data_IF_269614095192
#
_entry.id   IF_269614095192
#
_cell.length_a   1.000
_cell.length_b   1.000
_cell.length_c   1.000
_cell.angle_alpha   90.00
_cell.angle_beta   90.00
_cell.angle_gamma   90.00
#
_symmetry.space_group_name_H-M   'P 1'
#
loop_
_entity.id
_entity.type
_entity.pdbx_description
1 polymer ?
#
# COMPACT_ATOMS: atom_id res chain seq x y z
N UNK A 1 30.24 -72.60 -38.04
CA UNK A 1 29.31 -72.05 -37.45
C UNK A 1 30.27 -71.93 -35.77
N UNK A 2 30.22 -70.24 -35.60
CA UNK A 2 30.84 -70.04 -33.85
C UNK A 2 29.75 -68.61 -33.87
N UNK A 3 28.40 -68.80 -33.16
CA UNK A 3 27.85 -67.60 -32.42
C UNK A 3 28.50 -67.37 -30.97
N UNK A 4 29.10 -65.96 -31.33
CA UNK A 4 29.51 -65.49 -29.80
C UNK A 4 29.20 -63.88 -29.39
N UNK A 5 28.62 -63.78 -29.18
CA UNK A 5 27.37 -63.04 -28.00
C UNK A 5 28.04 -61.63 -28.07
N UNK A 6 27.87 -60.67 -29.03
CA UNK A 6 28.62 -58.82 -28.93
C UNK A 6 27.35 -58.52 -28.26
N UNK A 7 27.32 -59.19 -26.78
CA UNK A 7 26.28 -57.92 -25.50
C UNK A 7 26.39 -56.52 -25.56
N UNK A 8 25.85 -55.92 -26.68
CA UNK A 8 26.11 -53.97 -26.47
C UNK A 8 25.53 -53.83 -25.23
N UNK A 9 26.11 -54.07 -23.76
CA UNK A 9 25.17 -53.54 -22.67
C UNK A 9 25.40 -51.89 -22.92
N UNK A 10 24.21 -51.47 -23.44
CA UNK A 10 24.15 -49.73 -23.20
C UNK A 10 23.83 -49.68 -21.82
N UNK A 11 25.15 -48.64 -21.05
CA UNK A 11 25.29 -48.22 -19.92
C UNK A 11 23.92 -47.30 -19.71
N UNK A 12 23.16 -48.09 -18.62
CA UNK A 12 21.95 -47.53 -18.71
C UNK A 12 22.01 -45.94 -17.67
N UNK A 13 21.91 -45.11 -18.80
CA UNK A 13 21.47 -43.07 -18.54
C UNK A 13 20.62 -43.27 -16.93
N UNK A 14 21.11 -43.55 -16.19
CA UNK A 14 20.24 -42.98 -14.71
C UNK A 14 20.04 -41.76 -14.53
N UNK A 15 18.98 -41.90 -15.50
CA UNK A 15 18.10 -40.43 -15.08
C UNK A 15 17.92 -39.85 -13.60
N UNK A 16 18.56 -39.20 -13.09
CA UNK A 16 18.38 -39.20 -12.02
C UNK A 16 16.67 -38.16 -11.96
N UNK A 17 16.66 -38.36 -10.93
CA UNK A 17 15.01 -38.02 -10.63
C UNK A 17 15.37 -36.50 -10.31
N UNK A 18 14.63 -35.76 -10.96
CA UNK A 18 14.47 -34.40 -10.88
C UNK A 18 14.24 -34.09 -9.26
N UNK A 19 15.07 -33.55 -8.58
CA UNK A 19 15.32 -33.19 -6.95
C UNK A 19 13.93 -31.81 -6.67
N UNK A 20 13.45 -32.71 -5.55
CA UNK A 20 12.03 -31.73 -5.13
C UNK A 20 12.79 -29.99 -5.29
N UNK A 21 12.05 -29.27 -5.72
CA UNK A 21 12.49 -27.61 -6.06
C UNK A 21 11.90 -27.05 -4.91
N UNK A 22 11.52 -27.53 -3.93
CA UNK A 22 11.73 -26.90 -2.53
C UNK A 22 12.78 -27.35 -1.62
N UNK A 23 13.43 -28.06 -1.86
CA UNK A 23 14.74 -28.47 -1.15
C UNK A 23 15.42 -27.19 -1.76
N UNK A 24 15.60 -26.44 -2.37
CA UNK A 24 16.33 -25.77 -2.77
C UNK A 24 15.83 -23.86 -2.58
N UNK A 25 15.02 -24.10 -1.90
CA UNK A 25 14.04 -23.13 -1.38
C UNK A 25 14.43 -22.80 0.50
N UNK A 26 14.49 -21.32 0.79
CA UNK A 26 14.72 -20.66 2.24
C UNK A 26 13.36 -19.94 2.41
N UNK A 27 12.51 -19.97 3.33
CA UNK A 27 11.83 -19.28 3.76
C UNK A 27 12.17 -17.85 4.71
N UNK A 28 11.72 -16.64 4.29
CA UNK A 28 11.90 -15.59 5.38
C UNK A 28 10.42 -14.58 5.84
N UNK A 29 10.67 -14.54 6.84
CA UNK A 29 9.24 -13.72 7.39
C UNK A 29 9.52 -12.38 7.07
N UNK A 30 8.40 -11.60 6.35
CA UNK A 30 8.35 -10.26 6.33
C UNK A 30 7.38 -9.84 7.57
N UNK A 31 8.28 -8.42 7.52
CA UNK A 31 7.37 -7.63 8.91
C UNK A 31 7.17 -6.21 8.63
N UNK A 32 5.59 -5.89 8.78
CA UNK A 32 4.97 -4.47 9.15
C UNK A 32 5.97 -3.50 9.81
N UNK A 33 5.96 -2.71 9.56
CA UNK A 33 6.39 -1.37 10.81
C UNK A 33 5.29 -1.90 12.04
N UNK A 34 6.41 -1.22 13.33
CA UNK A 34 5.45 -1.57 14.73
C UNK A 34 4.35 -0.65 14.52
N UNK A 35 4.00 0.28 13.75
CA UNK A 35 2.96 0.88 13.35
C UNK A 35 1.33 -0.09 13.62
N UNK A 36 1.39 -1.28 13.75
CA UNK A 36 0.13 -1.45 13.19
C UNK A 36 0.43 -2.90 14.36
N UNK A 37 -0.81 -2.86 14.95
CA UNK A 37 -0.93 -4.31 15.97
C UNK A 37 -0.66 -5.78 15.55
N UNK A 38 -0.90 -5.78 14.18
CA UNK A 38 -0.17 -7.54 14.01
C UNK A 38 1.09 -6.70 12.95
N UNK A 39 2.47 -7.22 13.25
CA UNK A 39 3.71 -6.52 12.49
C UNK A 39 3.76 -8.39 11.55
N UNK A 40 3.60 -9.25 11.42
CA UNK A 40 3.52 -10.06 11.19
C UNK A 40 2.65 -9.67 9.35
N UNK A 41 3.44 -10.67 8.72
CA UNK A 41 2.74 -10.35 6.84
C UNK A 41 2.79 -11.46 6.36
N UNK A 42 3.30 -12.43 7.07
CA UNK A 42 3.40 -13.94 6.31
C UNK A 42 4.93 -13.80 6.25
N UNK A 43 5.04 -15.05 5.10
CA UNK A 43 6.65 -15.53 4.52
C UNK A 43 6.42 -15.74 2.79
N UNK A 44 8.00 -15.14 2.33
CA UNK A 44 8.43 -15.15 1.42
C UNK A 44 9.12 -16.34 1.11
N UNK A 45 9.32 -16.96 -0.07
CA UNK A 45 10.17 -17.84 -0.12
C UNK A 45 11.36 -17.35 -1.81
N UNK A 46 12.16 -17.79 -1.66
CA UNK A 46 13.18 -17.61 -2.40
C UNK A 46 14.40 -18.69 -2.33
N UNK A 47 14.85 -18.98 -3.51
CA UNK A 47 15.83 -19.88 -3.52
C UNK A 47 16.89 -19.33 -2.91
N UNK A 48 18.01 -20.66 -2.45
CA UNK A 48 18.98 -20.92 -1.30
C UNK A 48 20.39 -20.03 -1.78
N UNK A 49 21.02 -19.17 -1.37
CA UNK A 49 22.45 -18.75 -1.45
C UNK A 49 22.77 -19.91 -2.58
N UNK A 50 23.39 -19.78 -4.05
CA UNK A 50 23.96 -20.54 -4.52
C UNK A 50 25.02 -19.30 -5.41
N UNK A 51 26.44 -19.82 -5.27
CA UNK A 51 27.60 -18.81 -5.66
C UNK A 51 27.49 -17.08 -5.59
N UNK A 52 27.49 -16.48 -6.53
CA UNK A 52 27.48 -15.02 -5.84
C UNK A 52 26.06 -14.24 -5.96
N UNK A 53 25.02 -15.51 -6.08
CA UNK A 53 23.47 -14.81 -5.90
C UNK A 53 22.76 -15.34 -4.17
N UNK A 54 22.93 -14.04 -3.66
CA UNK A 54 22.88 -14.33 -2.42
C UNK A 54 21.17 -14.22 -2.29
N UNK A 55 20.79 -14.93 -1.80
CA UNK A 55 19.31 -15.33 -0.52
C UNK A 55 18.46 -13.81 -0.96
N UNK A 56 19.49 -13.34 0.39
CA UNK A 56 19.05 -12.06 0.90
C UNK A 56 18.94 -10.25 -0.17
N UNK A 57 19.69 -10.81 -1.07
CA UNK A 57 19.55 -9.37 -2.03
C UNK A 57 18.48 -9.53 -2.88
N UNK A 58 18.20 -10.99 -3.37
CA UNK A 58 16.86 -11.82 -4.07
C UNK A 58 15.44 -11.25 -3.84
N UNK A 59 15.31 -11.51 -1.95
CA UNK A 59 14.30 -10.52 -1.41
C UNK A 59 13.92 -9.49 -1.44
N UNK A 60 15.32 -8.90 -1.34
CA UNK A 60 15.27 -7.06 -1.06
C UNK A 60 14.45 -6.65 -2.27
N UNK A 61 13.35 -5.50 -2.29
CA UNK A 61 13.13 -4.69 -3.59
C UNK A 61 11.31 -5.20 -3.47
N UNK A 62 11.44 -6.72 -3.27
CA UNK A 62 9.94 -7.35 -3.28
C UNK A 62 8.58 -6.51 -2.70
N UNK A 63 7.59 -6.26 -3.38
CA UNK A 63 6.93 -5.83 -3.04
C UNK A 63 5.59 -6.38 -2.53
N UNK A 64 5.08 -5.97 -1.04
CA UNK A 64 3.94 -7.11 -0.12
C UNK A 64 2.73 -6.13 -0.33
N UNK A 65 1.51 -6.67 -0.42
CA UNK A 65 0.44 -5.50 -0.18
C UNK A 65 -0.06 -6.47 1.09
N UNK A 66 -0.79 -5.75 1.78
CA UNK A 66 -1.17 -5.90 2.68
C UNK A 66 -2.43 -5.27 3.41
N UNK A 67 -3.51 -5.59 3.45
CA UNK A 67 -5.12 -5.18 3.93
C UNK A 67 -4.96 -4.60 5.31
N UNK A 68 -5.38 -3.23 5.82
CA UNK A 68 -5.30 -2.41 6.79
C UNK A 68 -6.40 -3.76 7.88
N UNK A 69 -6.90 -4.00 7.55
CA UNK A 69 -7.93 -5.24 7.94
C UNK A 69 -7.67 -6.24 8.60
N UNK A 70 -6.08 -6.91 8.10
CA UNK A 70 -5.57 -8.15 8.55
C UNK A 70 -4.14 -7.21 9.24
N UNK A 71 -4.08 -6.27 9.29
CA UNK A 71 -2.81 -5.53 10.00
C UNK A 71 -3.13 -4.69 11.40
N UNK A 72 -4.36 -4.21 10.98
CA UNK A 72 -5.24 -4.06 12.84
C UNK A 72 -6.03 -4.60 13.17
N UNK A 73 -6.34 -5.81 12.96
CA UNK A 73 -7.39 -7.00 13.05
C UNK A 73 -8.43 -6.45 13.20
N UNK A 74 -9.09 -5.63 12.60
CA UNK A 74 -10.68 -4.90 12.63
C UNK A 74 -10.84 -4.73 10.90
N UNK A 75 -11.96 -5.64 10.95
CA UNK A 75 -12.01 -6.00 8.76
C UNK A 75 -13.24 -5.34 8.63
N UNK A 76 -13.88 -4.72 9.52
CA UNK A 76 -15.35 -4.34 9.37
C UNK A 76 -15.10 -2.82 8.44
N UNK A 77 -14.04 -2.12 9.36
CA UNK A 77 -14.07 -0.76 9.26
C UNK A 77 -12.60 -0.51 8.27
N UNK A 78 -11.78 -1.50 8.50
CA UNK A 78 -10.27 -1.27 7.84
C UNK A 78 -10.24 -2.05 6.57
N UNK A 79 -10.90 -2.84 6.50
CA UNK A 79 -10.73 -4.13 5.60
C UNK A 79 -10.82 -3.22 3.64
N UNK A 80 -11.55 -1.98 3.34
CA UNK A 80 -11.36 -1.07 2.44
C UNK A 80 -9.81 -0.39 1.55
N UNK A 81 -8.49 -0.72 2.72
CA UNK A 81 -6.97 -0.10 2.87
C UNK A 81 -6.51 -0.95 2.33
N UNK A 82 -5.82 -0.81 1.20
CA UNK A 82 -3.93 -1.85 1.09
C UNK A 82 -3.11 -0.60 1.35
N UNK A 83 -2.08 -0.94 1.70
CA UNK A 83 -1.03 -0.75 1.98
C UNK A 83 0.18 -1.61 1.39
N UNK A 84 1.04 -1.23 0.59
CA UNK A 84 2.48 -1.45 0.00
C UNK A 84 3.34 -1.31 0.71
N UNK A 85 4.11 -2.42 1.15
CA UNK A 85 5.75 -2.13 1.44
C UNK A 85 6.22 -2.61 1.15
N UNK A 86 7.72 -2.50 0.82
CA UNK A 86 9.09 -2.84 0.03
C UNK A 86 9.98 -3.44 1.02
N UNK A 87 10.65 -4.75 0.77
CA UNK A 87 11.15 -5.11 1.39
C UNK A 87 12.65 -4.55 1.05
N UNK A 88 13.21 -4.18 2.67
CA UNK A 88 14.60 -3.46 2.09
C UNK A 88 15.90 -3.57 3.04
N UNK A 89 15.19 -4.34 4.23
CA UNK A 89 16.41 -5.01 4.66
C UNK A 89 16.01 -6.37 5.10
N UNK A 90 17.04 -7.49 5.10
CA UNK A 90 16.81 -8.87 5.97
C UNK A 90 18.31 -9.14 6.65
N UNK A 91 17.57 -9.60 7.89
CA UNK A 91 18.49 -10.07 8.83
C UNK A 91 17.95 -11.54 9.32
N UNK A 92 18.74 -12.73 9.64
CA UNK A 92 17.83 -13.58 10.52
C UNK A 92 16.59 -14.57 10.08
N UNK A 93 16.54 -14.53 9.10
CA UNK A 93 15.39 -14.63 8.35
C UNK A 93 13.98 -14.05 8.35
N UNK A 94 13.82 -12.66 8.99
CA UNK A 94 13.30 -11.94 8.90
C UNK A 94 13.48 -10.56 8.14
N UNK A 95 12.85 -10.18 7.58
CA UNK A 95 12.67 -8.83 6.55
C UNK A 95 11.77 -7.96 7.24
N UNK A 96 12.44 -6.57 7.25
CA UNK A 96 12.09 -5.06 7.38
C UNK A 96 11.88 -4.54 6.08
N UNK A 97 10.33 -4.17 6.13
CA UNK A 97 10.02 -3.13 5.15
C UNK A 97 9.54 -1.86 5.52
N UNK A 98 9.82 -1.32 4.26
CA UNK A 98 9.50 0.19 3.98
C UNK A 98 8.44 0.70 3.24
N UNK A 99 7.57 1.56 3.29
CA UNK A 99 6.22 1.84 2.79
C UNK A 99 6.44 2.43 1.08
N UNK A 100 6.04 1.59 0.27
CA UNK A 100 6.12 1.63 -0.96
C UNK A 100 4.74 2.58 -1.26
N UNK A 101 3.04 2.06 -0.96
CA UNK A 101 2.15 3.18 -1.22
C UNK A 101 1.18 2.24 -0.59
N UNK A 102 -0.24 3.43 -0.81
CA UNK A 102 -1.62 3.07 -0.39
C UNK A 102 -2.43 2.77 -1.51
N UNK A 103 -3.33 2.00 -1.27
CA UNK A 103 -4.50 2.20 -2.31
C UNK A 103 -5.86 1.86 -1.83
N UNK A 104 -6.96 2.16 -1.79
CA UNK A 104 -8.43 1.85 -1.57
C UNK A 104 -8.56 0.43 -2.42
N UNK A 105 -9.39 -0.49 -1.79
CA UNK A 105 -9.62 -1.85 -2.59
C UNK A 105 -10.76 -1.43 -3.59
N UNK A 106 -10.19 -2.14 -4.84
CA UNK A 106 -11.42 -1.68 -6.54
C UNK A 106 -13.03 -1.79 -6.11
N UNK A 107 -13.53 -2.49 -5.43
CA UNK A 107 -15.00 -2.97 -4.97
C UNK A 107 -15.25 -1.43 -4.14
N UNK A 108 -14.52 -1.26 -3.37
CA UNK A 108 -14.64 0.03 -2.89
C UNK A 108 -14.66 1.49 -3.18
N UNK A 109 -13.75 1.70 -4.08
CA UNK A 109 -13.97 2.46 -5.04
C UNK A 109 -15.05 2.43 -6.11
N UNK A 110 -15.05 1.50 -6.62
CA UNK A 110 -16.30 1.40 -7.43
C UNK A 110 -17.50 1.49 -7.40
N UNK A 111 -17.82 1.09 -5.47
CA UNK A 111 -19.50 1.37 -5.32
C UNK A 111 -19.72 2.69 -4.98
N UNK A 112 -18.75 3.70 -4.51
CA UNK A 112 -18.80 5.17 -4.35
C UNK A 112 -19.69 5.69 -5.86
N UNK A 113 -19.28 5.84 -7.20
CA UNK A 113 -20.08 5.86 -8.26
C UNK A 113 -21.07 5.28 -8.17
N UNK A 114 -21.61 6.99 -8.24
CA UNK A 114 -23.53 7.04 -8.63
C UNK A 114 -23.80 7.63 -9.15
N UNK A 115 -24.85 7.69 -10.70
CA UNK A 115 -25.61 8.41 -11.14
C UNK A 115 -26.29 9.66 -10.45
N UNK A 116 -26.40 10.69 -11.41
CA UNK A 116 -26.45 12.11 -11.03
C UNK A 116 -25.62 13.71 -9.93
N UNK A 117 -24.44 13.00 -10.10
CA UNK A 117 -23.94 13.66 -9.65
C UNK A 117 -22.14 13.67 -10.11
N UNK A 118 -21.60 15.06 -10.04
CA UNK A 118 -20.34 14.95 -10.75
C UNK A 118 -19.20 14.33 -9.81
N UNK A 119 -18.06 14.01 -10.54
CA UNK A 119 -17.01 13.03 -9.72
C UNK A 119 -15.98 14.01 -9.91
N UNK A 120 -14.88 14.18 -8.88
CA UNK A 120 -13.41 15.10 -8.80
C UNK A 120 -13.08 14.15 -8.37
N UNK A 121 -11.72 14.17 -9.32
CA UNK A 121 -10.54 13.98 -9.34
C UNK A 121 -9.57 15.19 -9.37
N UNK A 122 -8.69 14.62 -8.18
CA UNK A 122 -7.04 15.69 -7.79
C UNK A 122 -6.04 14.72 -8.10
N UNK A 123 -4.92 15.38 -8.20
CA UNK A 123 -3.74 14.29 -8.43
C UNK A 123 -2.40 15.66 -7.91
N UNK A 124 -1.83 15.49 -6.91
CA UNK A 124 -0.73 16.21 -6.56
C UNK A 124 0.76 15.62 -6.10
N UNK A 125 2.05 15.76 -6.29
CA UNK A 125 3.28 15.40 -5.60
C UNK A 125 3.57 16.32 -5.06
N UNK A 126 3.97 15.79 -3.55
CA UNK A 126 4.04 16.26 -2.11
C UNK A 126 5.44 15.24 -2.01
N UNK A 127 6.64 16.48 -1.49
CA UNK A 127 7.59 16.01 -0.85
C UNK A 127 7.49 16.13 0.74
N UNK A 128 7.48 15.09 1.43
CA UNK A 128 7.50 14.88 2.42
C UNK A 128 8.50 15.14 3.63
N UNK A 129 8.22 15.46 4.61
CA UNK A 129 9.69 15.91 5.26
C UNK A 129 10.99 15.00 5.74
N UNK A 130 10.46 14.12 5.63
CA UNK A 130 11.54 12.63 5.34
C UNK A 130 11.98 12.27 4.13
N UNK A 131 12.21 13.14 3.10
CA UNK A 131 12.44 13.34 1.87
C UNK A 131 11.78 12.30 1.08
N UNK A 132 10.61 11.45 1.22
CA UNK A 132 9.80 10.95 0.01
C UNK A 132 9.58 11.94 -0.67
N UNK A 133 9.38 11.26 -2.07
CA UNK A 133 8.12 12.55 -3.19
C UNK A 133 7.30 11.61 -3.45
N UNK A 134 6.04 11.48 -3.20
CA UNK A 134 5.09 11.56 -3.31
C UNK A 134 3.66 11.47 -4.25
N UNK A 135 3.00 10.72 -5.02
CA UNK A 135 2.33 11.10 -5.84
C UNK A 135 0.91 10.53 -5.42
N UNK A 136 -0.02 11.69 -4.81
CA UNK A 136 -1.31 11.39 -3.85
C UNK A 136 -2.30 11.40 -5.39
N UNK A 137 -3.27 10.71 -4.74
CA UNK A 137 -4.90 10.64 -6.01
C UNK A 137 -5.88 11.31 -4.83
N UNK A 138 -6.72 11.73 -4.93
CA UNK A 138 -7.83 11.95 -4.01
C UNK A 138 -9.23 11.97 -4.98
N UNK A 139 -10.24 11.31 -4.64
CA UNK A 139 -11.42 11.22 -5.51
C UNK A 139 -12.72 11.78 -4.64
N UNK A 140 -13.48 12.49 -5.15
CA UNK A 140 -14.85 12.76 -4.30
C UNK A 140 -15.82 12.90 -5.35
N UNK A 141 -17.28 12.79 -5.04
CA UNK A 141 -18.31 13.67 -5.90
C UNK A 141 -19.06 14.61 -4.98
N UNK A 142 -20.14 15.06 -5.72
CA UNK A 142 -20.84 16.40 -5.26
C UNK A 142 -22.01 15.61 -4.55
N UNK A 143 -22.67 16.37 -3.90
CA UNK A 143 -23.79 15.48 -2.87
C UNK A 143 -24.80 16.80 -3.19
N UNK A 144 -25.92 15.77 -3.00
CA UNK A 144 -27.02 17.01 -2.83
C UNK A 144 -27.39 17.59 -1.19
N UNK A 145 -27.90 18.91 -1.53
CA UNK A 145 -27.87 19.40 -0.49
C UNK A 145 -29.71 19.49 0.16
N UNK A 146 -29.77 19.32 1.05
CA UNK A 146 -31.55 18.85 1.62
C UNK A 146 -32.33 20.04 1.01
N UNK A 147 -31.90 21.10 0.61
CA UNK A 147 -33.05 22.21 0.24
C UNK A 147 -33.46 22.41 -1.20
N UNK A 148 -32.29 21.02 -1.69
CA UNK A 148 -32.43 21.15 -3.30
C UNK A 148 -33.23 20.15 -3.83
N UNK A 149 -34.79 20.62 -4.82
CA UNK A 149 -35.37 19.63 -5.29
C UNK A 149 -34.88 18.50 -6.33
N UNK A 150 -33.98 19.27 -6.94
CA UNK A 150 -33.81 18.63 -8.13
C UNK A 150 -33.28 16.93 -7.66
N UNK A 151 -33.83 16.42 -8.14
CA UNK A 151 -32.92 14.91 -8.70
C UNK A 151 -31.37 14.91 -9.13
N UNK A 152 -30.70 15.74 -9.92
CA UNK A 152 -29.27 15.63 -9.74
C UNK A 152 -28.59 16.84 -8.99
N UNK A 153 -27.24 16.24 -8.99
CA UNK A 153 -26.37 17.39 -7.94
C UNK A 153 -25.11 17.77 -9.10
N UNK A 154 -25.39 17.80 -10.06
CA UNK A 154 -24.23 18.28 -10.95
C UNK A 154 -23.33 19.89 -10.64
N UNK A 155 -22.33 19.88 -10.62
CA UNK A 155 -21.67 21.64 -10.41
C UNK A 155 -21.30 21.88 -12.01
N UNK A 156 -21.07 23.33 -11.69
CA UNK A 156 -20.48 24.01 -12.60
C UNK A 156 -18.96 23.79 -12.70
N UNK A 157 -18.54 23.82 -14.12
CA UNK A 157 -16.80 23.49 -14.13
C UNK A 157 -16.03 24.59 -13.13
N UNK A 158 -16.37 25.49 -13.41
CA UNK A 158 -15.84 27.06 -11.75
C UNK A 158 -16.12 26.29 -11.01
N UNK A 159 -17.52 25.73 -10.46
CA UNK A 159 -17.33 25.38 -8.84
C UNK A 159 -16.84 24.20 -8.81
N UNK A 160 -16.55 23.01 -9.59
CA UNK A 160 -15.51 22.29 -9.41
C UNK A 160 -14.28 22.00 -9.72
N UNK A 161 -13.63 23.45 -9.91
CA UNK A 161 -12.00 23.97 -9.98
C UNK A 161 -11.89 24.53 -8.70
N UNK A 162 -12.86 25.36 -7.94
CA UNK A 162 -12.70 25.71 -6.93
C UNK A 162 -12.39 24.41 -5.79
N UNK A 163 -13.43 23.89 -5.62
CA UNK A 163 -13.38 22.26 -5.00
C UNK A 163 -12.05 21.46 -5.33
N UNK A 164 -11.31 21.57 -6.51
CA UNK A 164 -9.91 21.09 -7.29
C UNK A 164 -9.31 21.92 -6.30
N UNK A 165 -8.87 23.00 -6.37
CA UNK A 165 -8.26 24.02 -5.25
C UNK A 165 -7.82 23.88 -4.29
N UNK A 166 -8.86 23.45 -3.50
CA UNK A 166 -9.10 23.66 -1.84
C UNK A 166 -8.77 22.14 -1.42
N UNK A 167 -9.35 21.27 -2.56
CA UNK A 167 -8.60 19.70 -2.19
C UNK A 167 -6.94 19.70 -2.18
N UNK A 168 -6.20 20.49 -3.29
CA UNK A 168 -4.93 20.50 -3.67
C UNK A 168 -4.14 21.06 -2.76
N UNK A 169 -5.10 22.07 -2.13
CA UNK A 169 -3.72 22.78 -1.30
C UNK A 169 -4.13 22.38 0.08
N UNK A 170 -5.09 21.85 0.86
CA UNK A 170 -5.38 21.10 1.93
C UNK A 170 -4.57 19.78 1.52
N UNK A 171 -4.58 18.83 0.74
CA UNK A 171 -3.51 17.99 0.99
C UNK A 171 -2.12 17.92 0.76
N UNK A 172 -1.60 18.93 0.55
CA UNK A 172 -0.49 19.69 0.24
C UNK A 172 0.10 19.97 1.59
N UNK A 173 -0.81 20.70 2.08
CA UNK A 173 0.00 21.10 3.64
C UNK A 173 -0.62 20.19 5.00
N UNK A 174 -1.47 19.32 4.62
CA UNK A 174 -1.54 17.97 5.75
C UNK A 174 -0.76 16.78 5.36
N UNK A 175 -0.01 17.07 4.25
CA UNK A 175 1.27 15.96 4.15
C UNK A 175 2.70 16.56 3.68
N UNK A 176 2.58 17.71 3.67
CA UNK A 176 4.60 18.39 2.92
C UNK A 176 5.18 18.52 4.83
N UNK A 177 4.16 18.59 5.77
CA UNK A 177 4.78 18.58 7.46
C UNK A 177 4.73 17.37 8.19
N UNK A 178 4.77 16.37 7.61
CA UNK A 178 4.45 15.04 8.00
C UNK A 178 5.73 14.26 7.91
N UNK A 179 6.05 13.00 8.51
CA UNK A 179 6.86 11.94 8.55
C UNK A 179 6.14 10.51 7.66
N UNK A 180 6.74 10.25 6.93
CA UNK A 180 6.34 8.77 6.39
C UNK A 180 5.41 7.88 7.77
N UNK A 181 6.15 7.93 8.91
CA UNK A 181 5.62 7.20 10.04
C UNK A 181 3.86 8.26 10.16
N UNK A 182 3.93 9.45 10.58
CA UNK A 182 2.65 9.82 10.45
C UNK A 182 1.60 9.85 9.68
N UNK A 183 2.53 10.01 8.65
CA UNK A 183 1.43 9.86 7.23
C UNK A 183 0.67 8.36 6.71
N UNK A 184 1.18 7.52 7.41
CA UNK A 184 1.13 6.08 7.67
C UNK A 184 -0.57 6.03 8.60
N UNK A 185 -0.21 6.59 9.14
CA UNK A 185 -0.86 6.96 10.77
C UNK A 185 -2.19 7.50 10.32
N UNK A 186 -1.82 8.75 9.87
CA UNK A 186 -3.43 9.71 9.40
C UNK A 186 -3.92 8.85 8.11
N UNK A 187 -3.40 8.16 7.03
CA UNK A 187 -3.78 7.40 6.37
C UNK A 187 -4.72 6.22 6.47
N UNK A 188 -4.41 5.60 8.02
CA UNK A 188 -4.89 4.53 8.22
C UNK A 188 -6.40 4.82 9.28
N UNK A 189 -6.27 6.15 9.73
CA UNK A 189 -7.28 6.82 10.56
C UNK A 189 -7.84 7.69 9.91
N UNK A 190 -7.97 8.11 8.17
CA UNK A 190 -8.55 8.69 7.39
C UNK A 190 -8.67 10.22 7.67
N UNK A 191 -7.96 10.36 8.53
CA UNK A 191 -7.99 11.83 9.19
C UNK A 191 -7.53 12.76 7.89
N UNK A 192 -7.02 12.54 7.16
CA UNK A 192 -6.25 13.43 6.12
C UNK A 192 -7.74 13.72 5.20
N UNK A 193 -8.13 12.67 4.93
CA UNK A 193 -9.79 12.61 4.00
C UNK A 193 -10.50 13.28 5.12
N UNK A 194 -10.80 13.31 5.83
CA UNK A 194 -11.72 14.65 7.23
C UNK A 194 -11.49 15.77 6.21
N UNK A 195 -9.95 15.99 6.84
CA UNK A 195 -9.83 17.60 6.54
C UNK A 195 -10.01 17.91 5.01
N UNK A 196 -10.02 17.15 3.91
CA UNK A 196 -9.82 17.67 2.55
C UNK A 196 -11.41 17.65 2.71
N UNK A 197 -12.17 16.46 3.60
CA UNK A 197 -13.34 16.89 3.16
C UNK A 197 -13.97 18.14 3.92
N UNK A 198 -13.64 18.72 4.82
CA UNK A 198 -14.20 19.70 5.30
C UNK A 198 -13.97 21.36 4.42
N UNK A 199 -12.29 20.96 4.22
CA UNK A 199 -12.31 22.41 3.01
C UNK A 199 -13.02 22.12 1.89
N UNK A 200 -13.08 21.32 1.29
CA UNK A 200 -13.95 21.06 -0.28
C UNK A 200 -15.59 21.60 0.08
N UNK A 201 -16.10 21.29 1.22
CA UNK A 201 -17.66 21.34 2.00
C UNK A 201 -17.77 22.88 1.91
N UNK A 202 -17.03 23.83 2.57
CA UNK A 202 -16.98 24.95 2.46
C UNK A 202 -17.27 25.89 0.74
N UNK A 203 -17.06 25.41 -0.20
CA UNK A 203 -17.50 25.62 -1.90
C UNK A 203 -17.93 25.04 -2.08
N UNK A 204 -18.68 23.62 -2.22
CA UNK A 204 -19.72 23.17 -2.09
C UNK A 204 -20.07 21.80 -1.80
N UNK A 205 -21.29 21.56 -2.01
CA UNK A 205 -22.22 20.25 -1.03
C UNK A 205 -21.23 19.44 -1.84
N UNK A 206 -20.45 18.65 -1.03
CA UNK A 206 -19.51 17.38 -1.20
C UNK A 206 -19.62 15.90 -0.56
N UNK A 207 -19.38 14.95 -1.04
CA UNK A 207 -19.62 13.45 -0.24
C UNK A 207 -18.16 12.72 -0.48
N UNK A 208 -18.04 11.83 0.42
CA UNK A 208 -17.06 10.66 0.03
C UNK A 208 -15.98 10.75 -0.74
N UNK A 209 -15.16 11.87 0.19
CA UNK A 209 -13.93 12.54 -0.71
C UNK A 209 -12.69 11.58 0.49
N UNK A 210 -11.77 11.02 -0.52
CA UNK A 210 -11.70 10.07 -0.20
C UNK A 210 -9.46 9.95 -0.74
N UNK A 211 -8.32 10.40 -0.20
CA UNK A 211 -7.21 9.39 -1.22
C UNK A 211 -7.20 8.14 -1.30
N UNK A 212 -7.40 7.82 -2.44
CA UNK A 212 -7.41 6.66 -3.63
C UNK A 212 -5.80 5.74 -3.84
N UNK A 213 -5.40 6.56 -3.81
CA UNK A 213 -4.11 5.90 -3.94
C UNK A 213 -2.72 6.57 -3.60
N UNK A 214 -1.94 6.41 -2.95
CA UNK A 214 -0.43 7.06 -3.11
C UNK A 214 0.07 6.37 -3.78
N UNK A 215 1.30 6.59 -4.71
CA UNK A 215 2.43 6.16 -5.36
C UNK A 215 3.63 6.73 -4.87
N UNK A 216 4.95 5.62 -4.28
CA UNK A 216 6.13 6.82 -4.52
C UNK A 216 7.12 6.93 -5.17
N UNK A 217 6.90 7.95 -5.55
CA UNK A 217 7.83 8.06 -6.93
C UNK A 217 9.68 8.10 -6.34
N UNK A 218 9.39 8.95 -5.24
CA UNK A 218 11.37 8.27 -5.23
C UNK A 218 11.03 8.55 -3.80
N UNK A 219 12.01 7.24 -3.31
CA UNK A 219 11.94 6.77 -1.62
C UNK A 219 13.25 7.55 -1.25
N UNK A 220 14.07 8.26 -0.07
CA UNK A 220 14.95 8.90 0.64
C UNK A 220 16.00 7.81 0.58
N UNK A 221 17.53 8.16 0.27
CA UNK A 221 18.44 7.02 0.35
C UNK A 221 18.74 5.89 1.75
N UNK A 222 18.88 5.06 1.52
CA UNK A 222 19.23 4.15 2.42
C UNK A 222 19.89 4.55 3.81
N UNK A 223 18.76 4.24 4.78
CA UNK A 223 19.53 4.63 6.54
C UNK A 223 19.07 3.47 6.94
N UNK A 224 19.41 2.40 7.85
CA UNK A 224 19.81 1.42 8.71
C UNK A 224 19.10 2.61 10.50
N UNK A 225 19.36 3.59 10.53
CA UNK A 225 18.38 3.98 11.60
C UNK A 225 16.54 4.43 11.65
N UNK A 226 16.79 4.68 10.23
CA UNK A 226 15.18 5.17 9.49
C UNK A 226 14.31 3.94 9.77
N UNK A 227 15.14 2.59 9.26
CA UNK A 227 14.17 1.83 9.14
C UNK A 227 14.07 1.36 10.95
N UNK A 228 15.51 0.77 10.97
CA UNK A 228 15.00 0.51 12.74
C UNK A 228 14.43 1.25 13.81
N UNK A 229 13.98 2.48 13.72
CA UNK A 229 12.97 3.64 14.26
C UNK A 229 11.64 3.30 13.81
N UNK A 230 11.53 2.76 12.66
CA UNK A 230 10.01 2.23 12.16
C UNK A 230 9.15 1.04 12.89
N UNK A 231 10.67 0.26 12.93
CA UNK A 231 10.48 -1.08 13.59
C UNK A 231 10.54 -1.50 15.36
N UNK A 232 10.95 -0.30 15.99
CA UNK A 232 11.37 -0.01 17.18
C UNK A 232 10.16 0.96 18.11
N UNK A 233 9.00 1.30 17.75
CA UNK A 233 8.15 1.53 18.63
C UNK A 233 6.82 0.94 18.72
N UNK A 234 6.03 1.86 19.49
CA UNK A 234 4.92 0.90 19.81
C UNK A 234 3.69 1.28 19.21
N UNK A 235 3.20 -0.15 19.16
CA UNK A 235 1.73 -0.41 18.25
C UNK A 235 0.65 0.61 18.34
N UNK A 236 -0.53 1.49 17.43
CA UNK A 236 -1.39 2.09 17.49
C UNK A 236 -2.50 1.25 17.35
N UNK A 237 -3.63 1.92 17.82
CA UNK A 237 -5.09 0.94 17.64
C UNK A 237 -5.39 1.84 16.44
N UNK A 238 -6.43 1.16 15.44
CA UNK A 238 -6.71 2.19 14.32
C UNK A 238 -8.08 1.70 14.17
N UNK A 239 -9.06 2.53 13.68
CA UNK A 239 -10.34 2.15 13.59
C UNK A 239 -11.48 2.20 14.99
N UNK A 240 -10.79 3.33 16.06
CA UNK A 240 -12.20 4.09 17.04
C UNK A 240 -12.86 4.88 15.38
N UNK A 241 -14.32 4.72 15.88
CA UNK A 241 -14.99 5.73 15.19
C UNK A 241 -14.58 6.80 15.72
N UNK A 242 -14.75 7.58 14.75
CA UNK A 242 -14.65 8.94 14.95
C UNK A 242 -16.11 9.68 15.64
N UNK A 243 -16.16 9.84 16.60
CA UNK A 243 -17.40 10.92 17.28
C UNK A 243 -17.18 12.19 16.65
N UNK A 244 -18.10 11.90 15.74
CA UNK A 244 -18.89 13.19 15.51
C UNK A 244 -19.51 13.87 16.14
N UNK A 245 -18.66 14.97 17.13
CA UNK A 245 -19.60 16.06 17.53
C UNK A 245 -20.03 17.02 17.32
#
# INVERSE_FOLDING_TARGET
MAIGNNSNKKKKIVQRAKPDPFLRKEWYDVQAPTLFKKSDMGQTVVTKTSGMRVSTEVVKGRIVKANLGDLAENETQNGTSNFNFKIVSCADSKCLTDFAGYQVVRHYEQSLFKKGCSHISCTQDVTTKDGYVLRVFATGFTAKSKNIKKSNCYAKTSELNLVRKAMLETMHSSIKDLDCHKLMTGLANKSINTSIMEAAKKNFAVRDIMITRVKVISTPKYNVERINKLHSGTSTEFGKPIEVK
#
